data_IF_619994774144
#
_entry.id   IF_619994774144
#
_cell.length_a   1.000
_cell.length_b   1.000
_cell.length_c   1.000
_cell.angle_alpha   90.00
_cell.angle_beta   90.00
_cell.angle_gamma   90.00
#
_symmetry.space_group_name_H-M   'P 1'
#
loop_
_entity.id
_entity.type
_entity.pdbx_description
1 polymer ?
#
# COMPACT_ATOMS: atom_id res chain seq x y z
N UNK A 1 11.29 -15.69 30.94
CA UNK A 1 11.87 -15.13 28.88
C UNK A 1 10.90 -14.28 29.36
N UNK A 2 11.47 -13.05 29.20
CA UNK A 2 10.43 -12.01 28.69
C UNK A 2 10.55 -11.40 27.49
N UNK A 3 9.49 -11.98 26.53
CA UNK A 3 10.15 -11.90 25.12
C UNK A 3 9.30 -10.63 24.54
N UNK A 4 10.08 -10.14 24.60
CA UNK A 4 9.40 -8.67 24.24
C UNK A 4 8.56 -8.26 22.93
N UNK A 5 7.33 -8.48 22.43
CA UNK A 5 6.61 -8.13 21.87
C UNK A 5 7.80 -7.34 21.03
N UNK A 6 7.93 -7.73 19.30
CA UNK A 6 8.51 -6.54 17.99
C UNK A 6 7.58 -5.61 18.32
N UNK A 7 7.98 -4.49 17.97
CA UNK A 7 7.51 -3.10 17.44
C UNK A 7 6.98 -3.17 16.40
N UNK A 8 5.56 -2.11 16.44
CA UNK A 8 5.06 -2.48 15.47
C UNK A 8 5.83 -1.64 13.77
N UNK A 9 7.12 -0.83 14.31
CA UNK A 9 7.71 -0.67 13.14
C UNK A 9 8.65 -1.59 12.35
N UNK A 10 9.32 -2.66 13.16
CA UNK A 10 9.52 -3.68 12.74
C UNK A 10 9.26 -4.68 12.21
N UNK A 11 7.20 -4.79 12.30
CA UNK A 11 6.92 -5.65 12.12
C UNK A 11 6.31 -5.11 10.33
N UNK A 12 6.08 -3.51 10.16
CA UNK A 12 6.09 -3.04 8.92
C UNK A 12 7.42 -3.24 8.40
N UNK A 13 8.60 -2.87 8.70
CA UNK A 13 9.67 -3.22 7.84
C UNK A 13 9.63 -4.20 7.40
N UNK A 14 9.73 -5.34 7.80
CA UNK A 14 9.89 -7.07 7.70
C UNK A 14 8.81 -6.82 6.28
N UNK A 15 7.31 -6.78 6.69
CA UNK A 15 6.54 -6.97 5.55
C UNK A 15 6.43 -6.56 4.38
N UNK A 16 7.30 -4.97 4.34
CA UNK A 16 7.66 -4.21 3.24
C UNK A 16 8.65 -4.83 2.38
N UNK A 17 9.60 -5.51 3.35
CA UNK A 17 11.18 -6.42 2.73
C UNK A 17 10.00 -7.58 1.67
N UNK A 18 9.47 -8.48 2.87
CA UNK A 18 8.92 -9.51 2.00
C UNK A 18 8.18 -9.30 0.53
N UNK A 19 6.97 -8.38 0.46
CA UNK A 19 6.25 -8.21 -0.22
C UNK A 19 7.35 -7.58 -1.17
N UNK A 20 8.47 -6.49 -0.73
CA UNK A 20 9.66 -6.17 -2.32
C UNK A 20 10.26 -7.17 -2.50
N UNK A 21 10.59 -8.59 -2.11
CA UNK A 21 11.46 -9.96 -2.63
C UNK A 21 10.08 -10.69 -3.13
N UNK A 22 8.75 -10.49 -3.41
CA UNK A 22 8.05 -11.77 -3.79
C UNK A 22 7.35 -12.20 -3.01
N UNK A 23 7.91 -12.21 -1.39
CA UNK A 23 7.08 -13.76 -0.33
C UNK A 23 6.32 -12.99 0.20
N UNK A 24 5.05 -13.26 -0.61
CA UNK A 24 3.69 -12.41 -0.23
C UNK A 24 3.47 -13.58 0.90
N UNK A 25 3.32 -15.19 0.83
CA UNK A 25 2.85 -15.70 1.80
C UNK A 25 3.48 -15.56 3.22
N UNK A 26 4.81 -15.57 2.97
CA UNK A 26 5.70 -14.98 4.29
C UNK A 26 5.21 -13.52 4.96
N UNK A 27 4.81 -12.62 3.66
CA UNK A 27 4.45 -10.84 4.60
C UNK A 27 2.61 -11.35 5.15
N UNK A 28 2.15 -12.27 4.57
CA UNK A 28 0.92 -12.52 4.90
C UNK A 28 0.47 -12.91 6.75
N UNK A 29 1.86 -13.97 6.79
CA UNK A 29 2.08 -14.16 7.72
C UNK A 29 2.41 -13.39 8.89
N UNK A 30 3.63 -12.96 8.59
CA UNK A 30 3.93 -11.60 9.20
C UNK A 30 2.65 -10.45 9.75
N UNK A 31 2.07 -9.98 8.51
CA UNK A 31 0.85 -9.09 8.88
C UNK A 31 0.18 -9.93 10.01
N UNK A 32 -0.66 -10.79 10.03
CA UNK A 32 -1.30 -11.90 11.22
C UNK A 32 -0.86 -11.57 12.33
N UNK A 33 0.73 -11.75 12.51
CA UNK A 33 1.65 -11.85 13.91
C UNK A 33 1.42 -10.01 14.46
N UNK A 34 1.28 -9.45 13.28
CA UNK A 34 1.32 -7.81 13.53
C UNK A 34 0.17 -7.16 14.25
N UNK A 35 -0.61 -7.99 13.48
CA UNK A 35 -2.07 -7.74 13.46
C UNK A 35 -2.85 -8.14 14.79
N UNK A 36 -2.48 -9.39 15.33
CA UNK A 36 -2.48 -9.85 16.77
C UNK A 36 -1.78 -8.94 17.89
N UNK A 37 -0.70 -8.49 17.63
CA UNK A 37 0.18 -7.94 18.86
C UNK A 37 -0.44 -7.03 18.54
N UNK A 38 -0.35 -5.92 17.55
CA UNK A 38 -0.74 -4.72 17.57
C UNK A 38 -2.12 -3.79 17.45
N UNK A 39 -3.28 -4.84 16.71
CA UNK A 39 -4.35 -4.39 16.04
C UNK A 39 -4.23 -3.65 15.08
N UNK A 40 -5.22 -4.31 14.39
CA UNK A 40 -5.65 -3.67 12.69
C UNK A 40 -5.60 -1.96 12.52
N UNK A 41 -5.87 -1.40 13.44
CA UNK A 41 -6.11 0.41 13.14
C UNK A 41 -4.95 0.71 13.84
N UNK A 42 -3.51 -0.22 14.44
CA UNK A 42 -2.54 0.42 14.12
C UNK A 42 -1.79 -0.11 13.26
N UNK A 43 -1.72 -1.38 12.71
CA UNK A 43 -0.62 -1.39 11.33
C UNK A 43 -1.39 -1.49 10.15
N UNK A 44 -2.39 -1.30 9.58
CA UNK A 44 -2.96 -0.67 8.57
C UNK A 44 -2.96 0.89 7.86
N UNK A 45 -2.77 1.84 9.02
CA UNK A 45 -2.27 3.48 8.90
C UNK A 45 -0.94 3.41 9.09
N UNK A 46 0.23 2.31 9.75
CA UNK A 46 1.57 2.42 9.46
C UNK A 46 2.37 1.54 8.25
N UNK A 47 1.58 0.63 7.71
CA UNK A 47 1.66 0.34 6.37
C UNK A 47 1.75 1.32 5.51
N UNK A 48 0.45 1.73 5.43
CA UNK A 48 -0.24 2.89 4.18
C UNK A 48 0.82 4.33 4.22
N UNK A 49 1.29 4.56 5.92
CA UNK A 49 2.52 5.77 5.85
C UNK A 49 4.27 4.95 5.39
N UNK A 50 4.62 3.85 5.11
CA UNK A 50 5.56 3.51 4.52
C UNK A 50 5.46 3.11 2.93
N UNK A 51 4.30 4.16 2.35
CA UNK A 51 4.16 4.23 1.15
C UNK A 51 4.88 5.39 0.90
N UNK A 52 6.27 5.50 -0.28
CA UNK A 52 5.93 7.15 -0.43
C UNK A 52 5.34 7.34 -1.45
N UNK A 53 4.35 8.50 -1.36
CA UNK A 53 3.28 9.12 -2.29
C UNK A 53 3.91 10.82 -2.37
N UNK A 54 4.74 10.77 -3.01
CA UNK A 54 5.06 12.41 -3.71
C UNK A 54 3.84 13.35 -3.70
N UNK A 55 3.68 14.70 -3.10
CA UNK A 55 2.82 15.52 -3.53
C UNK A 55 2.94 15.53 -5.04
N UNK A 56 1.62 16.35 -5.98
CA UNK A 56 1.53 16.32 -7.63
C UNK A 56 1.75 14.79 -7.74
N UNK A 57 1.55 13.98 -7.43
CA UNK A 57 1.39 12.60 -8.07
C UNK A 57 0.32 11.12 -7.55
N UNK A 58 -0.20 11.26 -8.44
CA UNK A 58 -1.42 9.88 -8.67
C UNK A 58 -0.77 8.86 -8.57
N UNK A 59 -0.64 7.33 -7.77
CA UNK A 59 0.01 6.08 -7.55
C UNK A 59 -1.02 5.30 -8.40
N UNK A 60 -0.99 4.57 -9.40
CA UNK A 60 -1.54 3.38 -9.25
C UNK A 60 -1.18 2.33 -9.21
N UNK A 61 -1.57 0.93 -9.46
CA UNK A 61 -1.18 -0.27 -9.26
C UNK A 61 -1.56 -1.27 -8.20
N UNK A 62 -0.80 -2.72 -8.07
CA UNK A 62 -1.63 -3.63 -7.16
C UNK A 62 -2.17 -2.68 -6.03
N UNK A 63 -2.46 -3.15 -5.59
CA UNK A 63 -3.04 -3.17 -3.72
C UNK A 63 -2.26 -3.08 -2.72
N UNK A 64 -1.25 -4.37 -2.88
CA UNK A 64 -0.49 -4.69 -2.40
C UNK A 64 1.41 -3.73 -2.60
N UNK A 65 1.06 -2.91 -3.26
CA UNK A 65 2.05 -2.11 -3.72
C UNK A 65 1.26 -0.76 -2.95
N UNK A 66 0.13 -0.10 -3.37
CA UNK A 66 -0.60 1.05 -3.05
C UNK A 66 -0.50 1.17 -1.71
N UNK A 67 -1.05 0.31 -0.79
CA UNK A 67 -0.95 0.08 0.77
C UNK A 67 0.23 -0.75 1.49
N UNK A 68 1.16 -1.23 1.08
CA UNK A 68 1.83 -2.14 1.56
C UNK A 68 1.40 -3.46 2.44
N UNK A 69 -0.11 -3.66 1.70
CA UNK A 69 -1.61 -4.64 2.52
C UNK A 69 -0.97 -5.77 1.73
N UNK A 70 -0.31 -7.18 2.75
CA UNK A 70 -0.61 -8.34 1.79
C UNK A 70 -1.64 -8.80 1.82
N UNK A 71 -2.84 -8.32 1.68
CA UNK A 71 -3.72 -9.25 1.59
C UNK A 71 -4.86 -8.51 0.69
N UNK A 72 -4.10 -6.99 -0.19
CA UNK A 72 -4.89 -6.91 -1.34
C UNK A 72 -4.51 -7.36 -2.62
N UNK A 73 -5.59 -8.00 -3.21
CA UNK A 73 -5.06 -8.66 -4.65
C UNK A 73 -5.79 -7.82 -5.73
N UNK A 74 -6.40 -6.87 -4.76
CA UNK A 74 -7.34 -5.66 -6.32
C UNK A 74 -6.15 -4.90 -6.96
N UNK A 75 -6.67 -4.44 -7.86
CA UNK A 75 -5.46 -2.72 -8.08
C UNK A 75 -6.41 -1.33 -7.92
N UNK A 76 -5.50 -0.77 -7.54
CA UNK A 76 -6.12 0.86 -7.11
C UNK A 76 -4.87 2.12 -7.49
N UNK A 77 -5.64 2.81 -7.04
CA UNK A 77 -4.81 4.38 -7.33
C UNK A 77 -4.76 5.32 -6.05
N UNK A 78 -4.24 5.88 -5.66
CA UNK A 78 -3.70 6.65 -4.11
C UNK A 78 -3.39 8.18 -5.09
N UNK A 79 -3.42 9.04 -4.22
CA UNK A 79 -3.54 10.57 -4.54
C UNK A 79 -2.42 10.75 -3.32
N UNK A 80 -1.30 11.70 -3.67
CA UNK A 80 -0.39 11.71 -3.01
C UNK A 80 -0.40 13.30 -2.14
N UNK A 81 -1.26 14.10 -2.79
CA UNK A 81 -1.46 16.02 -2.60
C UNK A 81 -2.70 15.73 -1.47
N UNK A 82 -3.84 14.58 -1.99
CA UNK A 82 -5.42 14.64 -1.59
C UNK A 82 -5.85 13.27 -0.76
N UNK A 83 -6.98 13.50 0.00
CA UNK A 83 -6.81 11.89 0.35
C UNK A 83 -7.80 11.33 0.35
N UNK A 84 -8.37 11.56 -1.18
CA UNK A 84 -8.80 10.39 -2.13
C UNK A 84 -7.88 9.40 -2.79
N UNK A 85 -8.77 8.15 -2.94
CA UNK A 85 -8.14 6.63 -3.52
C UNK A 85 -9.29 5.90 -3.74
N UNK A 86 -8.91 5.52 -4.92
CA UNK A 86 -10.30 4.26 -5.89
C UNK A 86 -9.61 2.68 -5.60
N UNK A 87 -10.12 2.27 -5.26
CA UNK A 87 -10.14 0.70 -4.81
C UNK A 87 -10.72 -0.20 -5.81
N UNK A 88 -10.28 -1.76 -5.72
CA UNK A 88 -10.94 -3.09 -6.06
C UNK A 88 -11.40 -2.68 -7.67
N UNK A 89 -10.50 -2.48 -8.17
CA UNK A 89 -10.62 -2.53 -9.47
C UNK A 89 -10.00 -3.71 -10.12
N UNK A 90 -10.71 -4.58 -10.99
CA UNK A 90 -10.31 -6.10 -11.73
C UNK A 90 -8.95 -5.57 -12.42
N UNK A 91 -8.32 -4.67 -13.14
CA UNK A 91 -7.30 -4.41 -13.31
C UNK A 91 -6.13 -3.24 -13.51
N UNK A 92 -5.34 -3.68 -13.78
CA UNK A 92 -4.50 -1.87 -13.52
C UNK A 92 -4.81 -1.14 -14.92
N UNK A 93 -5.67 -1.40 -15.88
CA UNK A 93 -6.11 -0.34 -16.89
C UNK A 93 -7.20 0.57 -16.28
N UNK A 94 -8.14 0.03 -15.69
CA UNK A 94 -9.23 0.40 -14.94
C UNK A 94 -8.57 1.16 -13.63
N UNK A 95 -7.71 0.82 -12.66
CA UNK A 95 -7.01 1.42 -11.93
C UNK A 95 -6.55 2.86 -12.81
N UNK A 96 -6.00 2.81 -13.70
CA UNK A 96 -4.87 3.64 -14.29
C UNK A 96 -5.74 4.79 -14.74
N UNK A 97 -6.94 4.34 -15.39
CA UNK A 97 -8.21 5.63 -16.11
C UNK A 97 -8.89 5.87 -14.89
N UNK A 98 -9.12 5.66 -13.86
CA UNK A 98 -9.61 6.43 -12.64
C UNK A 98 -8.48 7.19 -11.78
N UNK A 99 -7.55 6.89 -11.93
CA UNK A 99 -6.20 7.65 -11.19
C UNK A 99 -6.52 9.11 -12.22
N UNK A 100 -6.74 8.58 -14.36
CA UNK A 100 -6.39 10.08 -14.86
C UNK A 100 -7.46 10.83 -14.69
N UNK A 101 -8.35 10.68 -14.48
CA UNK A 101 -9.70 11.11 -14.27
C UNK A 101 -9.40 11.89 -13.00
N UNK A 102 -8.70 11.43 -12.17
CA UNK A 102 -9.05 12.31 -10.59
C UNK A 102 -7.60 13.01 -11.09
N UNK A 103 -6.64 12.80 -11.47
CA UNK A 103 -5.42 13.72 -12.01
C UNK A 103 -5.98 14.86 -13.10
N UNK A 104 -7.31 14.64 -13.98
CA UNK A 104 -7.59 15.63 -15.01
C UNK A 104 -8.84 16.50 -14.56
N UNK A 105 -9.21 16.44 -12.50
CA UNK A 105 -9.95 16.72 -12.59
C UNK A 105 -9.50 17.43 -11.45
N UNK A 106 -8.41 17.29 -10.86
CA UNK A 106 -7.13 18.21 -10.05
C UNK A 106 -5.84 18.28 -10.66
N UNK A 107 -5.64 19.76 -11.81
CA UNK A 107 -4.71 20.23 -11.84
C UNK A 107 -3.31 20.05 -10.87
N UNK A 108 -3.42 20.58 -9.79
CA UNK A 108 -2.15 20.59 -8.60
C UNK A 108 -1.75 19.02 -8.35
N UNK A 109 -2.15 17.89 -9.12
CA UNK A 109 -1.29 17.05 -8.90
C UNK A 109 -1.56 15.68 -10.13
N UNK A 110 -0.61 16.55 -11.81
CA UNK A 110 -1.16 16.20 -12.82
C UNK A 110 -0.43 13.96 -13.23
N UNK A 111 0.29 14.12 -12.37
CA UNK A 111 0.97 13.13 -12.78
C UNK A 111 0.80 11.99 -12.20
N UNK A 112 0.65 10.64 -13.19
CA UNK A 112 -0.26 9.67 -12.61
C UNK A 112 0.93 8.69 -13.27
N UNK A 113 1.44 7.89 -12.31
CA UNK A 113 2.63 6.71 -11.90
C UNK A 113 2.32 5.55 -12.01
N UNK A 114 2.27 4.50 -12.03
CA UNK A 114 2.56 3.36 -11.79
C UNK A 114 3.11 2.55 -11.08
N UNK A 115 2.67 1.81 -9.93
CA UNK A 115 3.74 1.29 -9.08
C UNK A 115 3.62 -0.23 -9.32
N UNK A 116 5.10 -1.30 -8.95
CA UNK A 116 4.93 -2.27 -9.55
C UNK A 116 4.89 -3.04 -8.52
N UNK A 117 4.48 -3.97 -7.67
CA UNK A 117 5.14 -4.92 -6.86
C UNK A 117 6.02 -5.87 -7.63
N UNK A 118 7.61 -5.10 -7.05
CA UNK A 118 8.57 -6.09 -7.31
C UNK A 118 8.41 -7.30 -6.99
N UNK A 119 9.06 -8.12 -8.65
CA UNK A 119 8.88 -10.00 -8.25
C UNK A 119 10.16 -10.29 -7.26
#
# INVERSE_FOLDING_TARGET
MTGRTPSIAHGIEVITGLLANGDIRAAEVVFHIAVKDHGTDAVLPALGRSVNLPPGTVLYGPGRAIWRNPLRDDYAWRCGACPWTGNNYRTAQAARNAAGTHAAEHPEHPTVTHIQSRS
#
